data_IF_719209741985
#
_entry.id   IF_719209741985
#
_cell.length_a   1.000
_cell.length_b   1.000
_cell.length_c   1.000
_cell.angle_alpha   90.00
_cell.angle_beta   90.00
_cell.angle_gamma   90.00
#
_symmetry.space_group_name_H-M   'P 1'
#
loop_
_entity.id
_entity.type
_entity.pdbx_description
1 polymer ?
#
# COMPACT_ATOMS: atom_id res chain seq x y z
N UNK A 1 11.48 9.46 -4.30
CA UNK A 1 10.14 9.65 -3.86
C UNK A 1 9.77 8.67 -5.29
N UNK A 2 8.53 8.03 -4.49
CA UNK A 2 7.80 7.22 -5.35
C UNK A 2 6.82 7.29 -6.21
N UNK A 3 7.76 7.68 -7.48
CA UNK A 3 6.65 8.67 -8.78
C UNK A 3 5.45 8.18 -9.11
N UNK A 4 5.14 6.85 -8.90
CA UNK A 4 3.43 6.09 -9.06
C UNK A 4 2.95 6.90 -8.45
N UNK A 5 3.26 6.94 -6.50
CA UNK A 5 2.39 7.27 -5.66
C UNK A 5 1.72 8.80 -6.30
N UNK A 6 2.55 9.51 -6.48
CA UNK A 6 2.04 11.20 -7.01
C UNK A 6 1.49 10.85 -8.34
N UNK A 7 1.50 10.30 -9.10
CA UNK A 7 0.71 10.37 -10.32
C UNK A 7 -0.61 9.48 -10.53
N UNK A 8 -0.58 8.92 -9.59
CA UNK A 8 -2.01 8.41 -8.95
C UNK A 8 -2.79 9.36 -8.19
N UNK A 9 -1.92 10.20 -7.36
CA UNK A 9 -2.56 11.22 -6.77
C UNK A 9 -3.12 12.57 -7.44
N UNK A 10 -2.52 12.70 -8.44
CA UNK A 10 -2.78 13.37 -9.57
C UNK A 10 -4.14 13.40 -10.84
N UNK A 11 -4.11 12.04 -10.93
CA UNK A 11 -5.08 11.26 -11.37
C UNK A 11 -6.28 11.03 -10.79
N UNK A 12 -6.04 10.64 -9.28
CA UNK A 12 -7.42 11.18 -8.87
C UNK A 12 -7.78 12.34 -8.52
N UNK A 13 -7.21 13.67 -8.51
CA UNK A 13 -7.62 14.75 -7.76
C UNK A 13 -8.21 15.41 -9.97
N UNK A 14 -7.67 14.92 -10.90
CA UNK A 14 -8.32 15.44 -12.28
C UNK A 14 -9.22 14.38 -12.38
N UNK A 15 -9.58 13.68 -11.69
CA UNK A 15 -11.01 12.60 -12.24
C UNK A 15 -12.46 12.74 -11.17
N UNK A 16 -11.94 13.71 -10.06
CA UNK A 16 -12.83 13.82 -8.97
C UNK A 16 -12.77 15.49 -8.69
N UNK A 17 -12.07 16.20 -8.83
CA UNK A 17 -11.94 17.48 -8.82
C UNK A 17 -11.80 17.39 -7.06
N UNK A 18 -11.25 16.52 -6.06
CA UNK A 18 -10.97 16.58 -5.22
C UNK A 18 -9.60 15.87 -4.58
N UNK A 19 -8.65 16.52 -3.61
CA UNK A 19 -7.70 15.84 -3.01
C UNK A 19 -8.17 14.08 -3.11
N UNK A 20 -7.34 13.33 -2.77
CA UNK A 20 -7.57 11.75 -2.23
C UNK A 20 -7.21 12.15 -0.91
N UNK A 21 -8.53 10.81 -0.61
CA UNK A 21 -8.46 11.06 1.08
C UNK A 21 -8.10 9.43 1.66
N UNK A 22 -7.59 8.76 2.28
CA UNK A 22 -7.81 7.38 2.58
C UNK A 22 -8.97 6.64 3.32
N UNK A 23 -8.96 7.39 4.02
CA UNK A 23 -10.23 6.96 4.67
C UNK A 23 -11.74 6.73 3.82
N UNK A 24 -11.74 7.19 3.16
CA UNK A 24 -12.60 7.23 1.98
C UNK A 24 -12.75 5.90 1.44
N UNK A 25 -11.95 5.65 1.30
CA UNK A 25 -11.61 3.70 0.20
C UNK A 25 -11.21 2.80 1.48
N UNK A 26 -12.26 2.98 2.48
CA UNK A 26 -11.84 1.14 3.11
C UNK A 26 -10.90 0.34 2.54
N UNK A 27 -12.23 -0.61 1.80
CA UNK A 27 -11.95 -1.99 0.82
C UNK A 27 -12.21 -1.93 -0.76
N UNK A 28 -11.73 -2.67 -1.75
CA UNK A 28 -12.27 -2.34 -3.38
C UNK A 28 -13.21 -2.37 -3.21
N UNK A 29 -14.37 -2.95 -2.34
CA UNK A 29 -15.55 -3.56 -2.47
C UNK A 29 -16.78 -1.44 -2.35
N UNK A 30 -15.68 -0.87 -1.89
CA UNK A 30 -16.43 1.24 -1.19
C UNK A 30 -16.13 1.82 -2.70
N UNK A 31 -15.26 1.12 -3.79
CA UNK A 31 -14.86 2.04 -4.62
C UNK A 31 -15.74 1.86 -5.74
N UNK A 32 -15.94 3.21 -6.24
CA UNK A 32 -16.20 3.15 -7.67
C UNK A 32 -15.41 2.51 -8.39
N UNK A 33 -16.32 2.10 -9.52
CA UNK A 33 -15.69 1.16 -10.51
C UNK A 33 -15.20 2.35 -11.08
N UNK A 34 -14.89 3.16 -12.05
CA UNK A 34 -14.44 4.51 -12.30
C UNK A 34 -12.82 4.59 -11.73
N UNK A 35 -12.97 4.68 -10.36
CA UNK A 35 -12.13 5.22 -9.61
C UNK A 35 -11.24 3.54 -9.29
N UNK A 36 -11.64 2.88 -9.16
CA UNK A 36 -10.75 1.43 -8.89
C UNK A 36 -9.90 1.34 -9.67
N UNK A 37 -8.96 1.77 -9.71
CA UNK A 37 -7.29 1.68 -11.11
C UNK A 37 -6.91 2.25 -10.02
N UNK A 38 -7.11 3.93 -10.06
CA UNK A 38 -6.14 5.24 -9.31
C UNK A 38 -6.18 4.96 -7.95
N UNK A 39 -7.31 4.43 -7.12
CA UNK A 39 -7.46 4.01 -5.73
C UNK A 39 -6.57 2.90 -5.49
N UNK A 40 -6.64 2.18 -6.32
CA UNK A 40 -5.86 0.86 -6.12
C UNK A 40 -4.16 1.28 -6.13
N UNK A 41 -3.68 1.81 -7.23
CA UNK A 41 -2.59 2.32 -7.41
C UNK A 41 -2.16 3.19 -6.19
N UNK A 42 -2.49 4.21 -5.65
CA UNK A 42 -2.34 4.42 -4.33
C UNK A 42 -2.22 3.73 -3.40
N UNK A 43 -3.34 2.74 -3.27
CA UNK A 43 -3.21 1.82 -1.49
C UNK A 43 -2.04 0.89 -1.41
N UNK A 44 -1.29 0.30 -3.02
CA UNK A 44 -0.72 -0.54 -3.49
C UNK A 44 0.61 0.61 -2.97
N UNK A 45 0.96 1.28 -3.67
CA UNK A 45 1.96 2.60 -3.38
C UNK A 45 2.60 2.74 -1.71
N UNK A 46 1.12 3.22 -1.73
CA UNK A 46 1.42 3.22 0.32
C UNK A 46 2.09 2.27 0.92
N UNK A 47 1.46 1.07 0.72
CA UNK A 47 1.69 -0.24 1.54
C UNK A 47 3.15 -0.70 0.79
N UNK A 48 3.35 -0.59 -0.27
CA UNK A 48 4.68 -0.73 -0.54
C UNK A 48 5.61 0.12 0.19
N UNK A 49 5.79 1.54 0.27
CA UNK A 49 6.15 2.22 0.96
C UNK A 49 6.24 2.20 2.36
N UNK A 50 5.76 1.65 3.12
CA UNK A 50 5.31 0.84 4.29
C UNK A 50 6.00 0.33 4.69
N UNK A 51 5.86 -0.98 3.57
CA UNK A 51 6.60 -2.35 3.83
C UNK A 51 8.46 -1.73 3.68
N UNK A 52 8.14 -0.66 3.11
CA UNK A 52 10.34 -0.47 2.30
C UNK A 52 10.16 0.35 3.98
N UNK A 53 9.46 0.80 4.47
CA UNK A 53 10.09 1.78 5.91
C UNK A 53 10.24 0.70 7.31
N UNK A 54 9.22 -0.64 7.10
CA UNK A 54 9.43 -1.62 7.99
C UNK A 54 10.53 -2.15 8.01
N UNK A 55 10.47 -2.57 6.18
CA UNK A 55 11.92 -3.41 6.41
C UNK A 55 13.62 -2.59 6.61
N UNK A 56 13.34 -1.44 6.78
CA UNK A 56 14.38 -0.46 7.14
C UNK A 56 14.88 -0.52 8.87
N UNK A 57 13.52 -0.21 9.34
CA UNK A 57 13.71 -0.59 10.88
C UNK A 57 14.11 -2.05 11.05
N UNK A 58 13.86 -3.18 10.45
CA UNK A 58 14.20 -4.28 10.65
C UNK A 58 15.88 -4.62 10.34
N UNK A 59 16.20 -3.82 9.41
CA UNK A 59 17.63 -3.93 9.15
C UNK A 59 18.08 -3.52 10.59
N UNK A 60 17.72 -2.95 11.01
CA UNK A 60 18.83 -2.25 12.25
C UNK A 60 18.95 -3.25 13.30
N UNK A 61 17.76 -4.36 13.48
CA UNK A 61 18.24 -5.69 14.53
C UNK A 61 19.09 -6.83 13.38
N UNK A 62 19.47 -6.57 12.42
CA UNK A 62 20.34 -7.57 11.95
C UNK A 62 21.62 -7.86 12.33
N UNK A 63 21.74 -9.23 12.54
CA UNK A 63 23.01 -9.81 13.07
C UNK A 63 23.60 -10.92 12.01
N UNK A 64 24.28 -10.15 11.32
CA UNK A 64 24.66 -11.13 10.21
C UNK A 64 23.32 -11.32 9.15
N UNK A 65 23.32 -12.72 8.69
CA UNK A 65 22.11 -12.81 8.01
C UNK A 65 20.84 -12.73 8.50
N UNK A 66 20.46 -12.89 9.86
CA UNK A 66 19.23 -13.33 10.29
C UNK A 66 19.22 -11.97 11.27
N UNK A 67 17.55 -11.31 11.05
CA UNK A 67 16.92 -10.04 11.96
C UNK A 67 16.45 -10.71 12.81
N UNK A 68 16.81 -10.00 14.77
CA UNK A 68 17.00 -10.85 15.57
C UNK A 68 15.97 -9.36 16.49
N UNK A 69 14.44 -9.54 16.47
CA UNK A 69 13.76 -8.35 16.91
C UNK A 69 14.03 -8.87 18.49
N UNK A 70 13.92 -7.84 19.26
CA UNK A 70 13.39 -7.95 20.73
C UNK A 70 11.58 -7.63 20.95
N UNK A 71 11.50 -8.32 22.43
CA UNK A 71 9.87 -8.53 22.18
C UNK A 71 9.11 -7.48 22.24
N UNK A 72 9.17 -5.94 21.98
CA UNK A 72 8.55 -5.08 22.00
C UNK A 72 9.05 -4.47 20.39
N UNK A 73 9.65 -5.49 19.23
CA UNK A 73 9.71 -5.06 18.07
C UNK A 73 8.81 -5.90 17.53
N UNK A 74 8.51 -7.25 18.00
CA UNK A 74 7.77 -8.03 17.36
C UNK A 74 7.03 -7.63 16.47
N UNK A 75 5.87 -6.66 16.65
CA UNK A 75 4.81 -6.43 15.68
C UNK A 75 5.31 -6.00 14.31
N UNK A 76 6.43 -5.60 14.35
CA UNK A 76 7.58 -4.82 12.76
C UNK A 76 6.53 -6.32 11.96
N UNK A 77 6.84 -7.57 12.60
CA UNK A 77 6.98 -8.85 11.49
C UNK A 77 5.38 -8.61 10.59
N UNK A 78 4.43 -8.49 11.74
CA UNK A 78 2.96 -8.34 11.84
C UNK A 78 2.39 -7.57 10.45
N UNK A 79 3.44 -6.42 11.03
CA UNK A 79 2.54 -4.91 10.28
C UNK A 79 3.27 -5.05 9.06
N UNK A 80 4.44 -5.50 8.74
CA UNK A 80 4.98 -6.11 7.35
C UNK A 80 3.58 -7.15 6.71
N UNK A 81 3.74 -8.15 6.87
CA UNK A 81 2.64 -8.81 6.58
C UNK A 81 1.61 -8.40 6.21
N UNK A 82 0.92 -7.69 7.04
CA UNK A 82 -0.57 -6.50 6.67
C UNK A 82 -0.14 -5.95 5.63
N UNK A 83 0.77 -5.29 4.98
CA UNK A 83 1.34 -4.08 4.18
C UNK A 83 1.23 -5.11 2.91
N UNK A 84 2.07 -6.68 2.99
CA UNK A 84 1.92 -7.98 2.18
C UNK A 84 0.65 -7.93 1.34
N UNK A 85 -0.50 -8.42 2.59
CA UNK A 85 -1.65 -8.46 2.59
C UNK A 85 -2.72 -7.25 1.69
N UNK A 86 -2.74 -6.49 1.62
CA UNK A 86 -2.85 -4.97 1.29
C UNK A 86 -2.54 -4.85 0.10
N UNK A 87 -1.37 -5.32 -0.21
CA UNK A 87 -0.64 -4.95 -1.81
C UNK A 87 -1.59 -6.06 -2.21
N UNK A 88 -1.83 -7.62 -2.06
CA UNK A 88 -2.45 -8.56 -2.58
C UNK A 88 -3.92 -8.44 -2.84
N UNK A 89 -4.72 -7.48 -1.78
CA UNK A 89 -5.67 -7.08 -1.99
C UNK A 89 -6.36 -6.09 -2.97
N UNK A 90 -5.46 -4.83 -3.44
CA UNK A 90 -5.49 -4.37 -3.95
C UNK A 90 -5.29 -4.34 -5.69
N UNK A 91 -4.21 -5.15 -5.52
CA UNK A 91 -3.70 -5.93 -6.99
C UNK A 91 -4.79 -6.63 -7.48
N UNK A 92 -5.64 -7.82 -6.77
CA UNK A 92 -6.52 -8.79 -7.40
C UNK A 92 -7.67 -7.55 -7.64
N UNK A 93 -8.00 -6.63 -6.76
CA UNK A 93 -9.15 -5.67 -7.56
C UNK A 93 -8.95 -5.33 -8.66
N UNK A 94 -7.91 -4.76 -8.95
CA UNK A 94 -7.57 -3.99 -9.88
C UNK A 94 -7.15 -4.80 -11.26
N UNK A 95 -6.76 -6.24 -11.25
CA UNK A 95 -6.61 -7.07 -12.26
C UNK A 95 -7.45 -7.33 -12.71
N UNK A 96 -8.52 -7.70 -11.85
CA UNK A 96 -10.39 -7.72 -11.87
C UNK A 96 -10.64 -7.08 -13.32
N UNK A 97 -10.22 -5.98 -13.14
CA UNK A 97 -10.70 -4.62 -14.20
C UNK A 97 -9.57 -4.62 -15.41
N UNK A 98 -8.47 -4.87 -15.28
CA UNK A 98 -7.98 -5.44 -16.78
C UNK A 98 -8.50 -6.50 -17.78
N UNK A 99 -9.27 -7.68 -17.46
CA UNK A 99 -9.77 -8.63 -17.68
C UNK A 99 -11.26 -8.65 -18.48
N UNK A 100 -12.06 -7.55 -18.20
CA UNK A 100 -13.46 -7.19 -18.25
C UNK A 100 -12.99 -6.08 -19.56
#
# INVERSE_FOLDING_TARGET
MNSIYLEALEEFEALTGTPYSDELYTTPACVPAELLDVVSKTKISQANAQQMSISHQMQQFKQGNIAVLPDDKKYLVSEFEACGEQIKLWSAARSDRKNK
#
